data_IF_369753332988
#
_entry.id   IF_369753332988
#
_cell.length_a   1.000
_cell.length_b   1.000
_cell.length_c   1.000
_cell.angle_alpha   90.00
_cell.angle_beta   90.00
_cell.angle_gamma   90.00
#
_symmetry.space_group_name_H-M   'P 1'
#
loop_
_entity.id
_entity.type
_entity.pdbx_description
1 polymer ?
#
# COMPACT_ATOMS: atom_id res chain seq x y z
N UNK A 1 20.78 12.41 14.89
CA UNK A 1 19.32 12.34 15.71
C UNK A 1 19.32 11.26 14.80
N UNK A 2 17.86 10.56 15.54
CA UNK A 2 16.77 9.30 15.00
C UNK A 2 16.23 10.58 13.99
N UNK A 3 15.42 9.94 12.79
CA UNK A 3 14.53 10.63 11.84
C UNK A 3 12.90 10.49 12.81
N UNK A 4 12.62 11.35 12.19
CA UNK A 4 11.00 11.38 13.05
C UNK A 4 9.85 10.61 11.55
N UNK A 5 10.74 10.44 10.77
CA UNK A 5 9.34 9.44 10.03
C UNK A 5 9.84 8.21 9.81
N UNK A 6 8.48 7.62 10.21
CA UNK A 6 8.95 6.28 10.30
C UNK A 6 9.39 5.21 9.23
N UNK A 7 9.84 3.97 9.28
CA UNK A 7 10.27 2.86 8.26
C UNK A 7 9.30 1.67 8.69
N UNK A 8 8.73 1.67 7.23
CA UNK A 8 7.48 0.37 7.51
C UNK A 8 8.30 -0.26 6.57
N UNK A 9 8.52 -1.72 6.71
CA UNK A 9 9.53 -2.70 5.97
C UNK A 9 8.63 -4.16 5.83
N UNK A 10 8.44 -4.81 5.06
CA UNK A 10 7.66 -5.71 4.00
C UNK A 10 8.93 -7.10 5.07
N UNK A 11 8.31 -7.97 5.64
CA UNK A 11 8.78 -8.61 5.80
C UNK A 11 8.39 -10.24 4.89
N UNK A 12 9.45 -11.02 4.85
CA UNK A 12 9.12 -12.12 3.87
C UNK A 12 10.60 -12.84 3.76
N UNK A 13 10.85 -13.64 2.26
CA UNK A 13 11.34 -14.90 2.36
C UNK A 13 13.23 -14.21 2.92
N UNK A 14 13.63 -13.29 1.98
CA UNK A 14 14.72 -12.97 2.44
C UNK A 14 15.39 -12.48 3.89
N UNK A 15 13.67 -11.98 4.70
CA UNK A 15 14.43 -11.01 6.02
C UNK A 15 13.12 -11.76 6.90
N UNK A 16 12.81 -13.24 6.97
CA UNK A 16 12.12 -13.82 8.14
C UNK A 16 12.77 -14.41 9.37
N UNK A 17 13.93 -15.03 8.88
CA UNK A 17 14.88 -14.47 10.52
C UNK A 17 15.18 -13.85 11.32
N UNK A 18 15.11 -14.07 12.44
CA UNK A 18 15.25 -13.00 13.49
C UNK A 18 16.48 -12.25 13.84
N UNK A 19 17.41 -12.59 13.19
CA UNK A 19 18.54 -12.02 13.42
C UNK A 19 18.87 -10.92 12.18
N UNK A 20 17.96 -11.48 11.67
CA UNK A 20 17.96 -10.22 9.99
C UNK A 20 16.76 -9.01 10.67
N UNK A 21 15.89 -9.62 11.01
CA UNK A 21 14.26 -9.34 11.47
C UNK A 21 15.08 -7.78 12.89
N UNK A 22 16.23 -8.08 13.62
CA UNK A 22 16.54 -7.89 15.03
C UNK A 22 17.71 -6.50 13.82
N UNK A 23 18.58 -7.22 12.97
CA UNK A 23 19.38 -5.75 12.40
C UNK A 23 18.45 -4.59 11.33
N UNK A 24 17.56 -5.04 10.73
CA UNK A 24 16.45 -4.20 10.52
C UNK A 24 16.04 -2.92 11.45
N UNK A 25 15.59 -3.45 12.21
CA UNK A 25 15.23 -2.45 13.93
C UNK A 25 15.83 -2.36 14.36
N UNK A 26 17.33 -2.00 14.39
CA UNK A 26 18.28 -1.50 14.46
C UNK A 26 18.91 -0.60 13.48
N UNK A 27 18.54 -0.71 12.06
CA UNK A 27 18.54 0.11 10.97
C UNK A 27 17.31 1.03 10.52
N UNK A 28 16.66 0.82 11.70
CA UNK A 28 15.29 2.36 12.00
C UNK A 28 14.16 1.77 11.46
N UNK A 29 13.67 0.31 11.37
CA UNK A 29 12.69 -0.16 11.42
C UNK A 29 11.61 -0.20 12.54
N UNK A 30 10.56 0.69 12.00
CA UNK A 30 9.33 0.90 13.10
C UNK A 30 7.94 0.49 13.39
N UNK A 31 8.26 -0.11 11.75
CA UNK A 31 6.89 -1.04 11.74
C UNK A 31 7.11 -2.21 11.08
N UNK A 32 6.93 -3.30 10.87
CA UNK A 32 6.75 -4.65 10.05
C UNK A 32 5.61 -4.39 9.74
N UNK A 33 5.44 -4.72 8.00
CA UNK A 33 4.57 -5.04 6.90
C UNK A 33 4.01 -6.94 7.09
N UNK A 34 3.64 -7.37 7.24
CA UNK A 34 3.01 -8.67 6.68
C UNK A 34 1.83 -8.69 5.52
N UNK A 35 2.55 -9.57 4.41
CA UNK A 35 2.11 -9.32 3.53
C UNK A 35 1.12 -10.95 3.13
N UNK A 36 -0.04 -10.51 3.32
CA UNK A 36 -1.12 -12.07 3.00
C UNK A 36 -1.42 -12.01 2.05
N UNK A 37 -1.02 -11.45 0.67
CA UNK A 37 -1.53 -11.81 -0.72
C UNK A 37 -0.16 -13.02 -0.95
N UNK A 38 0.38 -13.47 -0.40
CA UNK A 38 1.89 -13.85 -0.77
C UNK A 38 2.16 -14.77 0.76
N UNK A 39 1.71 -14.51 1.76
CA UNK A 39 1.85 -15.81 3.12
C UNK A 39 0.70 -16.72 3.31
N UNK A 40 0.67 -17.54 3.57
CA UNK A 40 -0.04 -18.35 4.75
C UNK A 40 -0.27 -18.26 5.84
N UNK A 41 -0.94 -18.61 6.53
CA UNK A 41 -1.50 -19.29 7.65
C UNK A 41 -0.14 -19.26 8.62
N UNK A 42 0.76 -20.10 8.09
CA UNK A 42 1.60 -20.53 9.23
C UNK A 42 2.95 -19.60 9.02
N UNK A 43 3.09 -19.05 7.59
CA UNK A 43 4.27 -17.99 7.22
C UNK A 43 3.47 -16.79 8.09
N UNK A 44 2.27 -16.19 8.20
CA UNK A 44 1.82 -15.40 8.89
C UNK A 44 2.45 -15.61 10.17
N UNK A 45 2.13 -16.57 10.99
CA UNK A 45 2.78 -16.51 12.52
C UNK A 45 3.99 -16.71 12.67
N UNK A 46 4.78 -17.10 11.77
CA UNK A 46 6.08 -17.53 12.02
C UNK A 46 6.85 -15.60 11.80
N UNK A 47 6.64 -14.99 10.85
CA UNK A 47 6.74 -13.71 10.62
C UNK A 47 6.38 -13.13 12.00
N UNK A 48 5.28 -12.59 12.71
CA UNK A 48 4.68 -12.39 13.80
C UNK A 48 5.42 -12.92 14.84
N UNK A 49 5.89 -14.15 15.32
CA UNK A 49 6.56 -14.41 16.57
C UNK A 49 8.30 -14.15 16.29
N UNK A 50 8.70 -14.33 15.06
CA UNK A 50 10.14 -13.51 14.52
C UNK A 50 10.18 -12.16 15.25
N UNK A 51 9.24 -10.93 14.70
CA UNK A 51 9.21 -9.92 14.77
C UNK A 51 9.05 -9.44 16.43
N UNK A 52 8.12 -10.15 17.65
CA UNK A 52 7.75 -9.88 18.50
C UNK A 52 9.21 -10.38 19.04
N UNK A 53 10.41 -11.27 18.79
CA UNK A 53 11.23 -11.47 19.54
C UNK A 53 12.25 -10.70 19.39
N UNK A 54 12.59 -10.62 17.88
CA UNK A 54 13.44 -9.55 17.28
C UNK A 54 13.30 -8.25 18.08
N UNK A 55 12.08 -7.44 18.26
CA UNK A 55 11.99 -6.11 19.25
C UNK A 55 12.20 -6.59 20.30
N UNK A 56 11.89 -7.67 20.96
CA UNK A 56 12.38 -7.46 22.40
C UNK A 56 13.96 -7.61 22.84
N UNK A 57 15.01 -8.73 21.86
CA UNK A 57 15.97 -8.49 21.80
C UNK A 57 16.72 -7.26 21.39
N UNK A 58 15.97 -6.61 20.45
CA UNK A 58 16.99 -4.96 20.48
C UNK A 58 16.17 -3.95 21.18
N UNK A 59 15.25 -4.40 22.00
CA UNK A 59 14.94 -3.27 23.21
C UNK A 59 13.85 -1.85 22.57
N UNK A 60 13.22 -2.42 21.07
CA UNK A 60 12.72 -1.33 20.90
C UNK A 60 11.15 -2.12 20.75
N UNK A 61 10.00 -1.25 20.76
CA UNK A 61 8.82 -1.44 20.31
C UNK A 61 8.64 -1.40 18.80
N UNK A 62 8.17 -2.05 17.89
CA UNK A 62 7.64 -2.51 16.39
C UNK A 62 6.47 -2.60 16.25
N UNK A 63 5.30 -1.41 15.82
CA UNK A 63 4.47 -2.15 14.83
C UNK A 63 4.35 -3.33 14.25
N UNK A 64 2.94 -3.65 13.72
CA UNK A 64 3.28 -5.01 12.80
C UNK A 64 1.70 -4.39 12.28
N UNK A 65 1.38 -4.37 10.79
CA UNK A 65 0.33 -3.95 10.06
C UNK A 65 0.20 -5.30 9.34
N UNK A 66 -0.93 -6.17 9.24
CA UNK A 66 -1.21 -7.14 8.38
C UNK A 66 -1.77 -6.12 7.08
N UNK A 67 -1.26 -6.63 6.04
CA UNK A 67 -1.89 -6.41 4.71
C UNK A 67 -3.02 -7.26 4.05
N UNK A 68 -3.99 -6.84 4.22
CA UNK A 68 -5.11 -7.58 3.50
C UNK A 68 -4.85 -8.01 1.72
N UNK A 69 -5.08 -8.66 1.44
CA UNK A 69 -4.76 -9.67 0.20
C UNK A 69 -6.33 -8.57 -0.91
N UNK A 70 -7.32 -8.55 -0.08
CA UNK A 70 -8.49 -7.80 -1.24
C UNK A 70 -9.13 -8.57 -2.55
N UNK A 71 -9.70 -8.22 -2.83
CA UNK A 71 -10.46 -8.83 -4.20
C UNK A 71 -9.67 -9.03 -5.31
N UNK A 72 -8.12 -9.30 -5.36
CA UNK A 72 -7.42 -8.65 -6.57
C UNK A 72 -7.57 -9.43 -7.79
N UNK A 73 -8.15 -9.10 -8.76
CA UNK A 73 -8.65 -9.77 -10.16
C UNK A 73 -7.41 -10.09 -10.82
N UNK A 74 -7.09 -11.36 -11.46
CA UNK A 74 -6.17 -12.06 -11.79
C UNK A 74 -7.06 -12.51 -13.44
N UNK A 75 -5.56 -12.75 -14.52
CA UNK A 75 -5.76 -14.46 -15.15
C UNK A 75 -5.50 -15.54 -14.89
N UNK A 76 -5.99 -16.71 -15.69
CA UNK A 76 -5.97 -17.88 -14.83
C UNK A 76 -4.46 -18.75 -15.34
N UNK A 77 -4.69 -19.81 -15.37
CA UNK A 77 -3.11 -20.62 -15.88
C UNK A 77 -2.63 -20.42 -17.28
N UNK A 78 -1.64 -20.13 -17.54
CA UNK A 78 -1.47 -20.04 -18.96
C UNK A 78 -0.02 -21.08 -19.02
N UNK A 79 -0.46 -21.77 -20.69
CA UNK A 79 0.30 -23.11 -21.02
C UNK A 79 1.62 -22.23 -21.13
N UNK A 80 2.88 -23.55 -21.01
CA UNK A 80 4.07 -23.11 -20.86
C UNK A 80 4.27 -22.38 -20.06
N UNK A 81 3.57 -21.89 -18.60
CA UNK A 81 4.02 -20.10 -17.70
C UNK A 81 3.97 -18.72 -18.39
N UNK A 82 3.74 -18.81 -19.82
CA UNK A 82 3.58 -18.00 -20.85
C UNK A 82 3.45 -17.84 -21.99
N UNK A 83 2.87 -16.51 -22.75
CA UNK A 83 2.60 -16.45 -23.91
C UNK A 83 2.74 -14.86 -24.15
N UNK A 84 3.09 -15.20 -25.88
CA UNK A 84 3.84 -13.78 -25.86
C UNK A 84 2.74 -13.19 -26.44
N UNK A 85 1.95 -12.08 -26.33
CA UNK A 85 1.10 -11.14 -26.93
C UNK A 85 1.79 -10.29 -27.86
N UNK A 86 1.55 -10.02 -29.56
CA UNK A 86 1.63 -9.29 -30.20
C UNK A 86 0.97 -8.08 -30.14
N UNK A 87 1.52 -6.51 -30.60
CA UNK A 87 0.49 -5.39 -30.41
C UNK A 87 -0.23 -5.82 -32.40
N UNK A 88 -1.40 -5.17 -31.59
CA UNK A 88 -2.54 -5.40 -32.69
C UNK A 88 -3.01 -7.01 -32.90
N UNK A 89 -2.91 -7.63 -32.38
CA UNK A 89 -3.32 -9.20 -32.22
C UNK A 89 -5.10 -9.11 -31.75
N UNK A 90 -5.62 -9.84 -31.80
CA UNK A 90 -6.58 -10.04 -31.42
C UNK A 90 -6.78 -11.61 -30.12
N UNK A 91 -7.52 -11.11 -28.79
CA UNK A 91 -6.93 -11.91 -27.71
C UNK A 91 -8.39 -11.92 -27.14
N UNK A 92 -8.52 -13.01 -26.55
CA UNK A 92 -10.02 -13.41 -25.74
C UNK A 92 -9.91 -13.17 -24.25
N UNK A 93 -10.38 -12.97 -23.93
CA UNK A 93 -10.47 -12.53 -22.41
C UNK A 93 -12.14 -13.66 -21.93
N UNK A 94 -12.22 -14.72 -21.32
CA UNK A 94 -13.63 -15.42 -20.99
C UNK A 94 -13.43 -16.10 -19.58
N UNK A 95 -14.68 -15.81 -19.17
CA UNK A 95 -15.18 -16.23 -17.45
C UNK A 95 -15.14 -17.91 -17.34
N UNK A 96 -14.63 -18.86 -18.53
CA UNK A 96 -14.89 -20.06 -18.71
C UNK A 96 -13.07 -20.57 -18.31
N UNK A 97 -13.57 -21.43 -17.86
CA UNK A 97 -12.21 -22.06 -16.79
C UNK A 97 -11.14 -22.51 -17.91
N UNK A 98 -10.14 -22.52 -18.55
CA UNK A 98 -9.36 -22.16 -19.87
C UNK A 98 -7.95 -22.46 -19.27
N UNK A 99 -6.72 -23.36 -19.87
CA UNK A 99 -5.87 -22.79 -19.64
C UNK A 99 -5.53 -22.19 -20.78
N UNK A 100 -4.88 -20.70 -20.39
CA UNK A 100 -4.75 -19.84 -21.51
C UNK A 100 -3.67 -20.02 -22.62
N UNK A 101 -3.27 -19.20 -23.85
CA UNK A 101 -2.49 -19.23 -24.84
C UNK A 101 -2.04 -17.88 -24.97
N UNK A 102 -1.78 -17.01 -26.21
CA UNK A 102 -1.63 -16.50 -27.02
C UNK A 102 -2.80 -15.84 -27.80
N UNK A 103 -3.84 -16.78 -27.46
CA UNK A 103 -4.97 -16.08 -28.25
C UNK A 103 -6.38 -16.16 -27.15
N UNK A 104 -6.16 -16.68 -26.14
CA UNK A 104 -7.13 -16.47 -25.25
C UNK A 104 -7.20 -16.99 -23.61
N UNK A 105 -7.61 -16.14 -22.42
CA UNK A 105 -6.75 -16.72 -21.23
C UNK A 105 -8.53 -16.94 -20.39
N UNK A 106 -8.11 -17.17 -19.10
CA UNK A 106 -9.36 -17.22 -18.33
C UNK A 106 -8.90 -16.25 -17.33
N UNK A 107 -10.13 -15.64 -16.88
CA UNK A 107 -10.52 -14.61 -15.25
C UNK A 107 -10.55 -15.09 -14.23
N UNK A 108 -9.96 -14.27 -13.47
CA UNK A 108 -10.78 -14.74 -11.83
C UNK A 108 -11.82 -14.88 -11.65
N UNK A 109 -12.46 -14.10 -11.92
CA UNK A 109 -13.98 -13.58 -11.56
C UNK A 109 -14.75 -13.29 -12.63
N UNK A 110 -15.97 -14.07 -13.24
CA UNK A 110 -16.83 -14.20 -14.20
C UNK A 110 -16.95 -12.28 -14.12
N UNK A 111 -17.73 -11.55 -12.85
CA UNK A 111 -17.83 -10.83 -13.18
C UNK A 111 -17.24 -9.46 -14.18
N UNK A 112 -16.36 -9.28 -13.98
CA UNK A 112 -14.99 -8.84 -14.97
C UNK A 112 -16.04 -8.74 -16.20
N UNK A 113 -16.40 -10.14 -17.11
CA UNK A 113 -16.86 -9.94 -18.41
C UNK A 113 -17.95 -9.25 -18.58
N UNK A 114 -19.26 -9.55 -17.73
CA UNK A 114 -20.25 -8.57 -17.40
C UNK A 114 -20.27 -7.08 -17.48
N UNK A 115 -18.83 -6.46 -16.55
CA UNK A 115 -18.71 -4.87 -16.46
C UNK A 115 -18.19 -4.61 -17.71
N UNK A 116 -17.52 -5.16 -18.30
CA UNK A 116 -16.83 -4.29 -19.40
C UNK A 116 -17.80 -4.48 -20.80
N UNK A 117 -17.54 -3.29 -21.12
CA UNK A 117 -18.37 -2.63 -22.29
C UNK A 117 -17.14 -2.41 -23.52
N UNK A 118 -17.44 -2.26 -25.02
CA UNK A 118 -17.14 -1.72 -26.08
C UNK A 118 -16.40 -0.23 -26.02
N UNK A 119 -14.75 -0.35 -25.96
CA UNK A 119 -13.60 0.73 -25.55
C UNK A 119 -13.34 0.66 -24.50
N UNK A 120 -13.82 -0.28 -23.58
CA UNK A 120 -12.98 0.16 -22.48
C UNK A 120 -11.39 -0.56 -22.32
N UNK A 121 -10.74 0.25 -21.81
CA UNK A 121 -9.15 -0.66 -21.29
C UNK A 121 -9.28 -1.87 -20.43
N UNK A 122 -8.40 -2.72 -20.48
CA UNK A 122 -8.24 -4.02 -19.76
C UNK A 122 -6.17 -3.67 -19.63
N UNK A 123 -6.35 -3.45 -18.29
CA UNK A 123 -4.66 -3.45 -17.97
C UNK A 123 -3.96 -5.06 -17.50
N UNK A 124 -3.16 -5.70 -18.21
CA UNK A 124 -3.01 -7.01 -17.61
C UNK A 124 -1.49 -6.96 -16.82
N UNK A 125 -0.98 -7.75 -16.09
CA UNK A 125 0.60 -7.70 -15.42
C UNK A 125 0.96 -5.94 -15.05
N UNK A 126 0.17 -5.81 -14.01
CA UNK A 126 0.43 -4.51 -13.85
C UNK A 126 0.47 -3.25 -14.37
N UNK A 127 -0.19 -3.12 -15.50
CA UNK A 127 -0.12 -1.88 -16.87
C UNK A 127 0.65 -2.18 -17.84
N UNK A 128 1.50 -3.66 -18.23
CA UNK A 128 2.67 -3.28 -18.65
C UNK A 128 2.31 -4.17 -20.03
N UNK A 129 0.74 -4.74 -20.29
CA UNK A 129 0.06 -5.07 -21.43
C UNK A 129 -1.18 -4.34 -21.08
N UNK A 130 -1.62 -3.92 -22.38
CA UNK A 130 -2.95 -3.05 -22.96
C UNK A 130 -3.63 -3.50 -23.77
N UNK A 131 -4.94 -3.87 -22.89
CA UNK A 131 -5.85 -4.29 -24.07
C UNK A 131 -7.07 -3.17 -24.23
N UNK A 132 -7.76 -3.33 -25.55
CA UNK A 132 -9.25 -2.52 -25.70
C UNK A 132 -10.13 -3.30 -25.75
N UNK A 133 -11.47 -3.44 -25.61
CA UNK A 133 -12.97 -4.22 -25.73
C UNK A 133 -13.20 -3.95 -26.86
N UNK A 134 -13.28 -4.87 -27.64
CA UNK A 134 -13.72 -4.64 -29.54
C UNK A 134 -15.26 -5.38 -29.25
N UNK A 135 -15.73 -6.50 -28.60
CA UNK A 135 -16.53 -7.07 -28.46
C UNK A 135 -17.04 -7.95 -27.29
N UNK A 136 -18.31 -7.95 -27.08
CA UNK A 136 -18.69 -9.41 -26.08
C UNK A 136 -19.76 -9.94 -26.54
N UNK A 137 -19.26 -11.23 -26.07
CA UNK A 137 -20.11 -12.25 -26.70
C UNK A 137 -20.58 -13.20 -25.57
N UNK A 138 -21.57 -13.31 -25.18
CA UNK A 138 -21.75 -14.44 -24.06
C UNK A 138 -20.38 -14.28 -22.33
N UNK A 139 -19.69 -15.11 -22.67
CA UNK A 139 -18.45 -15.69 -21.44
C UNK A 139 -17.63 -15.19 -22.31
N UNK A 140 -16.90 -14.67 -23.54
CA UNK A 140 -16.27 -13.83 -23.98
C UNK A 140 -16.04 -12.74 -24.51
N UNK A 141 -14.78 -11.93 -24.16
CA UNK A 141 -14.28 -10.44 -24.60
C UNK A 141 -13.86 -10.71 -25.50
N UNK A 142 -13.48 -10.17 -26.79
CA UNK A 142 -12.98 -10.09 -27.58
C UNK A 142 -12.07 -8.69 -27.35
N UNK A 143 -10.98 -8.34 -27.73
CA UNK A 143 -9.69 -7.40 -27.16
C UNK A 143 -8.86 -6.83 -28.55
N UNK A 144 -8.39 -5.84 -28.68
CA UNK A 144 -7.20 -5.99 -29.14
C UNK A 144 -6.09 -5.61 -28.48
N UNK A 145 -5.03 -5.82 -28.78
CA UNK A 145 -3.70 -6.13 -27.86
C UNK A 145 -3.32 -4.62 -28.31
N UNK A 146 -3.00 -3.60 -27.53
CA UNK A 146 -2.70 -2.14 -28.03
C UNK A 146 -1.31 -1.84 -27.46
N UNK A 147 -1.00 -2.38 -26.20
CA UNK A 147 0.61 -2.77 -25.85
C UNK A 147 0.69 -4.35 -25.76
N UNK A 148 2.15 -4.83 -26.15
CA UNK A 148 2.00 -6.68 -26.23
C UNK A 148 3.06 -6.52 -25.37
N UNK A 149 3.62 -8.08 -25.24
CA UNK A 149 4.37 -8.26 -23.97
C UNK A 149 4.36 -10.38 -23.44
N UNK A 150 5.00 -10.32 -22.81
CA UNK A 150 4.93 -11.78 -22.08
C UNK A 150 3.70 -11.97 -21.34
N UNK A 151 2.99 -12.09 -21.42
CA UNK A 151 1.70 -12.60 -20.44
C UNK A 151 2.03 -13.93 -19.84
N UNK A 152 2.01 -13.56 -18.30
CA UNK A 152 2.16 -14.97 -17.39
C UNK A 152 0.88 -15.65 -16.11
N UNK A 153 1.06 -16.72 -16.16
CA UNK A 153 0.09 -17.30 -15.71
C UNK A 153 -0.25 -16.07 -14.12
N UNK A 154 -1.49 -15.97 -13.61
CA UNK A 154 -1.87 -15.44 -12.57
C UNK A 154 -1.66 -13.91 -12.41
N UNK A 155 -1.48 -13.58 -13.49
CA UNK A 155 -0.88 -11.77 -13.15
C UNK A 155 -2.43 -11.09 -13.03
N UNK A 156 -2.14 -9.78 -12.92
CA UNK A 156 -3.34 -9.14 -12.17
C UNK A 156 -4.28 -8.27 -13.50
N UNK A 157 -5.17 -8.40 -13.22
CA UNK A 157 -5.91 -7.58 -14.21
C UNK A 157 -6.86 -6.11 -13.25
N UNK A 158 -6.37 -5.09 -14.14
CA UNK A 158 -7.20 -3.73 -13.93
C UNK A 158 -8.28 -3.51 -14.97
N UNK A 159 -9.20 -2.73 -14.18
CA UNK A 159 -9.59 -2.50 -15.52
C UNK A 159 -10.68 -0.95 -15.05
N UNK A 160 -9.43 0.23 -15.13
CA UNK A 160 -9.95 1.72 -15.28
C UNK A 160 -11.16 2.24 -15.56
N UNK A 161 -11.56 2.63 -14.54
CA UNK A 161 -12.95 3.21 -14.96
C UNK A 161 -14.26 2.13 -15.21
N UNK A 162 -13.66 1.25 -14.67
CA UNK A 162 -14.88 0.35 -14.69
C UNK A 162 -15.42 -0.20 -13.45
N UNK A 163 -16.71 -0.06 -12.79
CA UNK A 163 -17.14 -0.31 -11.76
C UNK A 163 -17.47 -1.69 -11.45
N UNK A 164 -16.79 -2.32 -10.48
CA UNK A 164 -17.37 -3.83 -9.85
C UNK A 164 -17.73 -3.86 -9.29
N UNK A 165 -18.69 -4.56 -8.80
CA UNK A 165 -19.61 -4.81 -7.39
C UNK A 165 -19.03 -5.78 -6.58
N UNK A 166 -17.43 -5.97 -6.23
CA UNK A 166 -16.71 -7.02 -5.18
C UNK A 166 -17.39 -6.62 -3.59
N UNK A 167 -17.43 -7.38 -3.15
CA UNK A 167 -17.10 -7.83 -1.64
C UNK A 167 -16.24 -7.07 -1.08
N UNK A 168 -15.59 -5.89 0.12
CA UNK A 168 -14.32 -5.36 0.37
C UNK A 168 -13.08 -6.29 0.65
N UNK A 169 -14.20 -7.44 1.14
CA UNK A 169 -13.13 -8.63 2.01
C UNK A 169 -13.33 -9.92 1.17
N UNK A 170 -11.84 -10.56 0.86
CA UNK A 170 -12.60 -12.39 0.29
C UNK A 170 -12.93 -12.97 1.62
N UNK A 171 -12.95 -14.25 1.42
CA UNK A 171 -12.99 -15.09 2.33
C UNK A 171 -11.56 -15.53 3.01
N UNK A 172 -10.71 -15.35 1.79
CA UNK A 172 -9.22 -15.30 2.45
C UNK A 172 -8.63 -14.16 3.37
N UNK A 173 -8.92 -13.34 3.17
CA UNK A 173 -9.29 -11.63 4.16
C UNK A 173 -9.54 -11.82 5.17
N UNK A 174 -10.80 -12.50 5.66
CA UNK A 174 -11.71 -12.80 6.86
C UNK A 174 -11.32 -13.65 7.40
N UNK A 175 -10.26 -14.98 7.18
CA UNK A 175 -9.71 -15.98 7.90
C UNK A 175 -8.23 -15.06 8.20
N UNK A 176 -7.59 -14.46 7.29
CA UNK A 176 -6.47 -13.65 7.65
C UNK A 176 -6.60 -12.60 8.96
N UNK A 177 -7.93 -12.10 8.59
CA UNK A 177 -7.90 -10.89 10.10
C UNK A 177 -8.04 -11.91 11.02
N UNK A 178 -9.00 -12.90 11.36
CA UNK A 178 -8.94 -13.35 12.82
C UNK A 178 -7.98 -13.69 13.52
N UNK A 179 -7.04 -14.58 12.33
CA UNK A 179 -5.69 -14.89 12.50
C UNK A 179 -4.82 -13.48 13.02
N UNK A 180 -5.09 -12.83 12.51
CA UNK A 180 -3.95 -11.58 12.83
C UNK A 180 -4.83 -10.37 14.37
N UNK A 181 -5.59 -10.89 14.48
CA UNK A 181 -6.28 -10.61 15.86
C UNK A 181 -6.20 -11.57 17.18
N UNK A 182 -5.78 -12.93 16.68
CA UNK A 182 -5.28 -14.12 17.81
C UNK A 182 -3.79 -13.51 18.24
N UNK A 183 -3.01 -13.34 16.83
CA UNK A 183 -1.66 -13.52 17.12
C UNK A 183 -0.76 -11.65 16.85
N UNK A 184 -2.14 -11.06 17.83
CA UNK A 184 -1.77 -9.59 18.51
C UNK A 184 -1.23 -9.01 17.04
N UNK A 185 -1.22 -8.65 15.92
CA UNK A 185 -0.88 -7.55 15.02
C UNK A 185 -1.66 -6.43 15.11
N UNK A 186 -1.12 -5.00 15.15
CA UNK A 186 -1.18 -4.04 15.98
C UNK A 186 -2.31 -3.02 15.07
N UNK A 187 -2.37 -3.39 13.59
CA UNK A 187 -3.27 -2.71 12.11
C UNK A 187 -3.44 -3.48 11.38
N UNK A 188 -4.97 -3.48 10.90
CA UNK A 188 -5.29 -3.95 9.77
C UNK A 188 -4.64 -3.18 8.28
N UNK A 189 -3.99 -3.59 6.88
CA UNK A 189 -4.41 -2.52 5.53
C UNK A 189 -5.45 -3.52 5.29
N UNK A 190 -6.73 -2.92 4.49
CA UNK A 190 -7.38 -2.97 3.54
C UNK A 190 -6.84 -2.69 2.00
N UNK A 191 -7.19 -3.63 1.40
CA UNK A 191 -6.45 -2.94 0.06
C UNK A 191 -7.69 -3.08 -0.87
N UNK A 192 -7.43 -2.69 -2.06
CA UNK A 192 -8.37 -1.80 -3.07
C UNK A 192 -9.66 -1.07 -2.72
N UNK A 193 -9.93 -0.01 -1.50
CA UNK A 193 -10.67 0.60 -1.13
C UNK A 193 -11.25 1.67 -2.61
N UNK A 194 -12.74 1.54 -2.30
CA UNK A 194 -13.42 2.60 -3.56
C UNK A 194 -14.06 3.50 -2.61
N UNK A 195 -14.39 3.01 -1.45
CA UNK A 195 -15.51 4.28 -0.70
C UNK A 195 -15.01 4.46 1.12
N UNK A 196 -15.43 4.93 1.63
CA UNK A 196 -15.72 4.81 3.01
C UNK A 196 -16.32 3.46 3.55
N UNK A 197 -17.49 3.08 2.93
CA UNK A 197 -18.46 1.95 2.77
C UNK A 197 -17.76 0.66 3.04
N UNK A 198 -16.52 0.69 2.14
CA UNK A 198 -15.74 -0.56 2.81
C UNK A 198 -15.36 -0.36 3.67
N UNK A 199 -14.56 0.78 4.16
CA UNK A 199 -13.77 1.10 5.78
C UNK A 199 -15.14 0.97 6.20
N UNK A 200 -15.87 1.40 6.64
CA UNK A 200 -17.25 0.93 8.00
C UNK A 200 -17.82 -0.26 7.84
N UNK A 201 -17.46 -1.55 6.64
CA UNK A 201 -17.55 -2.86 6.54
C UNK A 201 -16.82 -3.33 7.29
N UNK A 202 -15.72 -3.37 6.94
CA UNK A 202 -14.73 -3.90 7.87
C UNK A 202 -14.35 -3.56 9.47
N UNK A 203 -14.49 -2.40 9.72
CA UNK A 203 -14.68 -1.64 11.14
C UNK A 203 -16.07 -2.65 11.82
N UNK A 204 -17.24 -2.80 11.03
CA UNK A 204 -18.32 -3.78 11.39
C UNK A 204 -17.72 -5.31 12.10
N UNK A 205 -17.17 -5.41 10.67
CA UNK A 205 -16.88 -7.22 11.13
C UNK A 205 -15.60 -6.97 12.17
N UNK A 206 -14.54 -6.58 12.53
CA UNK A 206 -13.70 -6.14 13.43
C UNK A 206 -14.82 -6.63 14.68
N UNK A 207 -15.32 -5.39 14.85
CA UNK A 207 -16.65 -5.16 16.26
C UNK A 207 -17.47 -6.61 16.82
N UNK A 208 -17.98 -7.33 15.43
CA UNK A 208 -18.48 -8.31 15.22
C UNK A 208 -17.28 -9.32 16.44
N UNK A 209 -16.17 -9.46 15.78
CA UNK A 209 -15.31 -10.03 16.54
C UNK A 209 -14.68 -9.51 18.00
N UNK A 210 -15.49 -8.53 18.24
CA UNK A 210 -14.79 -7.71 20.16
C UNK A 210 -13.58 -7.04 19.54
N UNK A 211 -13.29 -6.91 18.19
CA UNK A 211 -11.76 -5.76 18.37
C UNK A 211 -12.11 -4.50 17.92
N UNK A 212 -11.60 -3.28 17.79
CA UNK A 212 -11.31 -1.98 17.65
C UNK A 212 -9.97 -2.02 16.86
N UNK A 213 -9.55 -2.95 16.48
CA UNK A 213 -8.07 -2.52 16.08
C UNK A 213 -7.85 -1.96 14.83
N UNK A 214 -6.98 -0.82 14.37
CA UNK A 214 -6.81 0.74 13.64
C UNK A 214 -6.90 -0.45 11.84
N UNK A 215 -7.28 0.59 11.39
CA UNK A 215 -8.29 0.11 9.67
C UNK A 215 -6.80 1.10 9.33
N UNK A 216 -6.09 0.88 8.21
CA UNK A 216 -5.40 2.03 7.24
C UNK A 216 -6.12 1.54 5.79
N UNK A 217 -6.81 2.52 5.17
CA UNK A 217 -6.74 2.51 3.71
C UNK A 217 -6.01 2.50 3.12
N UNK A 218 -5.48 1.82 1.97
CA UNK A 218 -5.01 1.65 0.90
C UNK A 218 -5.58 2.86 -0.11
N UNK A 219 -5.08 3.46 -0.53
CA UNK A 219 -5.76 4.50 -1.61
C UNK A 219 -4.96 4.04 -3.12
N UNK A 220 -5.35 2.76 -3.89
CA UNK A 220 -5.10 2.16 -5.41
C UNK A 220 -5.99 2.69 -6.46
N UNK A 221 -7.48 3.13 -5.88
CA UNK A 221 -8.26 3.18 -6.68
C UNK A 221 -8.96 4.26 -7.21
N UNK A 222 -9.61 4.96 -8.52
CA UNK A 222 -9.62 5.83 -8.85
C UNK A 222 -11.31 6.66 -7.79
N UNK A 223 -12.16 5.92 -7.26
CA UNK A 223 -13.13 5.89 -6.22
C UNK A 223 -12.79 6.54 -5.00
N UNK A 224 -11.80 6.05 -4.29
CA UNK A 224 -11.16 6.28 -2.66
C UNK A 224 -10.39 7.87 -3.18
N UNK A 225 -9.69 8.30 -4.36
CA UNK A 225 -9.32 9.10 -4.87
C UNK A 225 -10.56 10.02 -4.86
N UNK A 226 -11.18 10.37 -5.70
CA UNK A 226 -12.50 10.87 -5.68
C UNK A 226 -13.11 11.12 -4.65
N UNK A 227 -13.74 10.46 -3.35
CA UNK A 227 -14.33 10.78 -2.17
C UNK A 227 -13.03 10.74 -1.33
N UNK A 228 -11.99 11.09 -1.15
CA UNK A 228 -10.49 11.17 0.03
C UNK A 228 -10.91 11.83 1.11
N UNK A 229 -11.73 12.46 0.95
CA UNK A 229 -11.77 13.66 2.50
C UNK A 229 -12.89 12.17 3.33
N UNK A 230 -13.91 11.62 2.78
CA UNK A 230 -14.97 10.65 3.61
C UNK A 230 -13.72 9.41 3.85
N UNK A 231 -13.03 8.85 2.52
CA UNK A 231 -12.01 7.75 3.18
C UNK A 231 -11.18 7.75 4.41
N UNK A 232 -10.48 9.03 4.35
CA UNK A 232 -9.80 9.08 5.70
C UNK A 232 -10.35 9.88 6.77
N UNK A 233 -11.58 10.14 6.64
CA UNK A 233 -11.99 10.10 7.94
C UNK A 233 -12.73 9.11 8.44
N UNK A 234 -12.82 8.00 7.76
CA UNK A 234 -13.91 6.73 8.29
C UNK A 234 -12.51 5.66 8.87
N UNK A 235 -11.25 5.65 7.96
CA UNK A 235 -9.82 5.24 8.40
C UNK A 235 -9.27 5.82 9.51
N UNK A 236 -8.08 4.82 9.87
CA UNK A 236 -7.51 5.40 11.26
C UNK A 236 -5.86 5.62 10.94
N UNK A 237 -5.38 4.89 10.03
CA UNK A 237 -4.64 6.01 8.78
C UNK A 237 -4.72 5.26 7.35
N UNK A 238 -4.18 5.87 6.91
CA UNK A 238 -4.24 5.88 5.12
C UNK A 238 -2.79 5.42 4.62
N UNK A 239 -2.49 4.42 3.14
CA UNK A 239 -1.43 4.21 2.80
C UNK A 239 -1.58 4.92 1.25
N UNK A 240 -1.19 5.47 0.08
CA UNK A 240 -0.53 5.73 -0.85
C UNK A 240 0.38 5.00 -1.55
N UNK A 241 -0.48 4.33 -2.27
CA UNK A 241 0.11 2.86 -2.97
C UNK A 241 0.46 3.35 -4.12
N UNK A 242 1.47 3.88 -4.51
CA UNK A 242 1.38 4.95 -5.86
C UNK A 242 1.93 3.78 -7.00
N UNK A 243 2.13 2.52 -6.71
CA UNK A 243 2.24 1.59 -8.47
C UNK A 243 1.24 1.00 -8.38
N UNK A 244 -0.17 0.78 -7.62
CA UNK A 244 -1.32 0.27 -7.90
C UNK A 244 -1.86 1.39 -8.32
N UNK A 245 -1.74 3.10 -7.81
CA UNK A 245 -2.64 3.94 -8.26
C UNK A 245 -1.87 4.45 -9.93
N UNK A 246 -0.82 4.34 -9.70
CA UNK A 246 -0.21 4.37 -11.44
C UNK A 246 -0.74 3.22 -12.47
N UNK A 247 -1.83 2.63 -11.97
CA UNK A 247 -2.03 1.82 -13.00
C UNK A 247 -3.48 2.41 -13.26
N UNK A 248 -4.33 2.88 -12.31
CA UNK A 248 -5.53 3.19 -12.14
C UNK A 248 -5.50 4.31 -12.98
N UNK A 249 -4.57 5.94 -12.81
CA UNK A 249 -4.47 6.57 -13.24
C UNK A 249 -3.28 6.89 -14.06
N UNK A 250 -3.37 8.61 -14.65
CA UNK A 250 -2.20 8.83 -15.49
C UNK A 250 -1.26 9.03 -14.61
N UNK A 251 -0.13 8.93 -14.85
CA UNK A 251 1.17 8.57 -14.25
C UNK A 251 1.49 10.22 -14.11
N UNK A 252 1.25 11.14 -14.95
CA UNK A 252 1.66 12.49 -14.60
C UNK A 252 0.60 13.14 -13.32
N UNK A 253 -0.35 12.22 -13.11
CA UNK A 253 -1.42 12.99 -12.03
C UNK A 253 -0.65 12.54 -10.80
N UNK A 254 -0.09 11.22 -10.62
CA UNK A 254 0.38 10.48 -9.54
C UNK A 254 0.62 11.34 -8.46
N UNK A 255 2.14 12.07 -8.26
CA UNK A 255 2.43 13.10 -7.71
C UNK A 255 1.25 14.01 -7.23
N UNK A 256 0.71 14.76 -7.58
CA UNK A 256 -0.11 15.23 -7.44
C UNK A 256 -1.50 14.77 -6.69
N UNK A 257 -2.08 13.31 -7.04
CA UNK A 257 -2.76 12.94 -5.81
C UNK A 257 -1.71 12.13 -4.89
N UNK A 258 -0.73 11.84 -5.02
CA UNK A 258 0.28 11.74 -3.52
C UNK A 258 0.38 13.14 -2.42
N UNK A 259 0.24 14.44 -2.71
CA UNK A 259 0.22 15.76 -1.91
C UNK A 259 -1.19 15.67 -1.66
N UNK A 260 -2.30 15.76 -2.15
CA UNK A 260 -3.14 15.41 -2.10
C UNK A 260 -3.81 14.76 -0.70
N UNK A 261 -3.28 13.66 -1.48
CA UNK A 261 -3.83 12.50 -0.13
C UNK A 261 -3.06 12.95 1.11
N UNK A 262 -1.61 12.87 1.21
CA UNK A 262 -0.75 13.22 2.78
C UNK A 262 -1.39 14.72 3.28
N UNK A 263 -1.97 15.87 2.36
CA UNK A 263 -2.45 16.88 3.10
C UNK A 263 -3.82 16.53 3.84
N UNK A 264 -4.46 15.87 2.93
CA UNK A 264 -5.85 15.44 3.81
C UNK A 264 -5.88 14.55 4.79
N UNK A 265 -4.87 13.63 5.04
CA UNK A 265 -5.08 12.85 5.94
C UNK A 265 -3.96 13.73 7.18
N UNK A 266 -3.04 14.85 7.26
CA UNK A 266 -2.25 15.42 7.87
C UNK A 266 -3.63 16.48 8.56
N UNK A 267 -4.63 16.73 7.89
CA UNK A 267 -5.46 18.16 8.25
C UNK A 267 -6.52 16.97 9.06
N UNK A 268 -6.86 15.82 8.67
CA UNK A 268 -7.69 14.82 10.04
C UNK A 268 -7.27 14.41 10.94
N UNK A 269 -5.38 14.59 11.02
CA UNK A 269 -4.33 14.09 12.10
C UNK A 269 -4.23 12.57 11.91
N UNK A 270 -4.48 12.11 10.59
CA UNK A 270 -4.63 10.86 9.97
C UNK A 270 -3.23 10.24 9.57
N UNK A 271 -2.35 9.15 10.72
CA UNK A 271 -0.86 9.04 10.05
C UNK A 271 -1.26 8.30 8.20
N UNK A 272 0.20 8.69 7.68
CA UNK A 272 -0.09 8.11 6.29
C UNK A 272 1.30 7.52 6.11
N UNK A 273 1.27 6.57 5.04
CA UNK A 273 2.41 5.85 5.00
C UNK A 273 2.35 6.14 3.18
N UNK A 274 4.01 6.74 2.67
CA UNK A 274 3.88 6.69 1.30
C UNK A 274 4.97 5.49 1.23
N UNK A 275 4.32 4.30 -0.16
CA UNK A 275 4.50 3.02 -0.31
C UNK A 275 4.38 2.52 -1.58
N UNK A 276 5.10 1.72 -2.08
CA UNK A 276 6.04 1.52 -3.20
C UNK A 276 6.93 2.04 -3.95
N UNK A 277 7.44 1.50 -4.79
CA UNK A 277 8.29 2.07 -5.89
C UNK A 277 9.37 3.62 -5.11
N UNK A 278 9.81 2.74 -3.66
CA UNK A 278 10.01 3.84 -3.24
C UNK A 278 11.84 3.75 -3.53
N UNK A 279 12.40 2.58 -2.96
CA UNK A 279 14.05 2.62 -3.42
C UNK A 279 13.82 1.17 -4.24
N UNK A 280 12.96 0.64 -4.89
CA UNK A 280 13.04 -0.45 -5.81
C UNK A 280 14.19 -1.05 -6.15
N UNK A 281 15.02 -0.41 -6.93
CA UNK A 281 16.18 -0.52 -7.63
C UNK A 281 16.98 -1.54 -6.62
N UNK A 282 17.14 -1.12 -5.37
CA UNK A 282 17.94 -1.93 -4.32
C UNK A 282 17.65 -3.36 -4.07
N UNK A 283 15.91 -3.98 -4.78
CA UNK A 283 15.77 -5.45 -4.89
C UNK A 283 17.90 -6.16 -5.46
N UNK A 284 18.02 -5.60 -6.36
CA UNK A 284 19.03 -6.23 -7.12
C UNK A 284 20.16 -5.44 -6.64
N UNK A 285 19.92 -4.38 -6.61
CA UNK A 285 21.36 -3.47 -6.19
C UNK A 285 21.57 -2.92 -4.81
N UNK A 286 22.83 -2.71 -4.45
CA UNK A 286 23.50 -2.43 -2.80
C UNK A 286 23.16 -1.10 -2.64
N UNK A 287 22.54 -0.14 -3.70
CA UNK A 287 22.89 1.17 -3.73
C UNK A 287 21.32 2.05 -4.14
N UNK A 288 20.60 3.07 -4.08
CA UNK A 288 19.25 3.40 -4.79
C UNK A 288 20.02 4.18 -5.94
N UNK A 289 19.12 4.70 -6.75
CA UNK A 289 19.08 6.00 -7.91
C UNK A 289 19.36 7.22 -7.10
N UNK A 290 19.62 8.21 -7.76
CA UNK A 290 19.19 9.33 -7.19
C UNK A 290 17.70 9.87 -7.67
N UNK A 291 16.78 9.65 -8.45
CA UNK A 291 15.56 9.77 -9.00
C UNK A 291 15.20 9.25 -7.40
N UNK A 292 14.92 7.79 -6.86
CA UNK A 292 14.52 7.30 -5.89
C UNK A 292 14.76 7.85 -4.48
N UNK A 293 15.89 8.54 -4.51
CA UNK A 293 16.78 9.51 -3.06
C UNK A 293 15.73 10.34 -3.05
N UNK A 294 15.36 11.22 -4.10
CA UNK A 294 14.44 12.54 -4.48
C UNK A 294 13.04 12.18 -3.99
N UNK A 295 12.62 10.93 -4.88
CA UNK A 295 11.51 10.92 -4.02
C UNK A 295 11.08 10.47 -2.75
N UNK A 296 11.80 9.76 -1.99
CA UNK A 296 11.78 9.12 -1.16
C UNK A 296 11.19 10.94 -0.48
N UNK A 297 12.80 11.49 -0.37
CA UNK A 297 12.86 12.79 0.30
C UNK A 297 11.38 13.84 -0.13
N UNK A 298 10.78 14.18 -1.41
CA UNK A 298 9.57 14.39 -1.35
C UNK A 298 8.04 13.94 -0.27
N UNK A 299 8.44 12.19 -0.75
CA UNK A 299 7.15 12.03 0.74
C UNK A 299 7.54 12.52 2.02
N UNK A 300 8.63 12.91 2.63
CA UNK A 300 8.73 13.29 3.25
C UNK A 300 8.39 15.12 3.48
N UNK A 301 9.19 15.40 2.25
CA UNK A 301 8.63 17.09 2.22
C UNK A 301 7.04 17.14 2.13
N UNK A 302 6.40 16.23 1.67
CA UNK A 302 4.75 16.04 1.41
C UNK A 302 4.05 15.98 2.57
N UNK A 303 4.97 15.43 4.16
CA UNK A 303 4.29 15.27 5.17
C UNK A 303 4.24 13.81 5.65
N UNK A 304 4.61 13.20 5.15
CA UNK A 304 4.26 11.55 4.92
C UNK A 304 4.78 10.84 6.49
N UNK A 305 4.23 10.50 7.50
CA UNK A 305 4.93 10.09 8.44
C UNK A 305 5.70 9.01 8.51
N UNK A 306 4.86 8.13 7.16
CA UNK A 306 6.22 6.90 6.93
C UNK A 306 6.19 6.51 5.57
N UNK A 307 7.53 5.65 5.56
CA UNK A 307 7.43 5.95 3.94
C UNK A 307 7.70 3.97 4.04
N UNK A 308 7.33 3.43 2.87
CA UNK A 308 7.08 2.03 2.74
C UNK A 308 8.30 1.08 2.37
N UNK A 309 9.05 -0.02 2.03
CA UNK A 309 9.78 -0.75 1.40
C UNK A 309 8.98 -2.34 1.20
N UNK A 310 8.97 -2.16 0.08
CA UNK A 310 8.09 -3.21 -0.44
C UNK A 310 9.29 -4.64 -0.66
N UNK A 311 9.38 -4.73 -1.92
CA UNK A 311 9.80 -6.01 -2.30
C UNK A 311 11.45 -5.86 -1.89
N UNK A 312 12.33 -4.57 -1.74
CA UNK A 312 13.51 -4.35 -1.34
C UNK A 312 13.93 -4.99 0.32
N UNK A 313 12.85 -5.57 0.85
CA UNK A 313 13.27 -5.86 2.16
C UNK A 313 12.73 -7.21 2.10
N UNK A 314 11.34 -7.49 1.74
CA UNK A 314 11.10 -9.07 1.16
C UNK A 314 11.75 -9.89 0.23
N UNK A 315 12.00 -9.79 -0.83
CA UNK A 315 12.71 -11.10 -1.39
C UNK A 315 13.90 -9.88 -2.11
N UNK A 316 14.44 -8.95 -1.66
CA UNK A 316 15.53 -8.34 -1.96
C UNK A 316 17.18 -9.36 -1.36
N UNK A 317 17.80 -8.86 -2.14
CA UNK A 317 19.42 -9.61 -1.95
C UNK A 317 20.11 -8.94 -0.67
N UNK A 318 19.62 -7.58 -0.32
CA UNK A 318 20.38 -7.46 0.88
C UNK A 318 19.37 -6.30 1.60
N UNK A 319 18.58 -7.55 2.42
CA UNK A 319 17.61 -6.62 3.14
C UNK A 319 17.11 -5.43 4.16
N UNK A 320 18.52 -4.94 4.87
CA UNK A 320 19.32 -4.39 5.83
C UNK A 320 19.28 -3.53 5.01
N UNK A 321 20.25 -3.38 3.93
CA UNK A 321 20.63 -2.41 3.19
C UNK A 321 19.89 -0.93 2.73
N UNK A 322 18.61 -1.50 2.39
CA UNK A 322 17.49 -0.46 1.87
C UNK A 322 16.59 0.18 3.22
N UNK A 323 16.73 -0.39 4.20
CA UNK A 323 16.34 0.20 5.80
C UNK A 323 17.48 1.54 6.24
N UNK A 324 18.74 0.94 6.32
CA UNK A 324 19.71 2.21 6.28
C UNK A 324 19.91 3.31 5.09
N UNK A 325 19.71 2.86 4.39
CA UNK A 325 19.56 4.16 3.56
C UNK A 325 18.49 5.17 3.90
N UNK A 326 17.14 4.01 3.50
CA UNK A 326 16.12 4.99 3.94
C UNK A 326 16.12 6.29 5.24
N UNK A 327 16.86 5.39 6.28
CA UNK A 327 17.37 6.26 7.65
C UNK A 327 18.21 7.22 7.56
N UNK A 328 18.74 7.02 6.51
CA UNK A 328 20.51 8.33 6.12
C UNK A 328 19.36 8.92 5.12
N UNK A 329 18.49 9.04 4.18
CA UNK A 329 17.94 9.64 3.67
C UNK A 329 16.70 10.62 4.21
N UNK A 330 16.01 10.21 5.55
CA UNK A 330 15.55 10.48 6.21
C UNK A 330 15.90 11.73 7.28
N UNK A 331 16.80 11.14 7.68
CA UNK A 331 17.86 11.80 8.74
C UNK A 331 18.21 13.05 8.20
N UNK A 332 18.39 13.03 6.63
CA UNK A 332 19.27 14.12 6.24
C UNK A 332 18.40 15.12 5.76
N UNK A 333 17.05 14.79 4.57
CA UNK A 333 15.89 15.27 4.50
C UNK A 333 15.12 16.53 5.36
N UNK A 334 15.43 15.71 6.80
CA UNK A 334 14.56 16.32 8.07
C UNK A 334 15.02 17.66 8.29
N UNK A 335 16.26 17.46 8.19
CA UNK A 335 17.02 18.45 8.41
C UNK A 335 16.73 19.84 7.66
N UNK A 336 16.44 19.89 6.44
CA UNK A 336 15.77 21.25 5.69
C UNK A 336 14.15 20.96 5.98
N UNK A 337 13.20 20.77 6.57
CA UNK A 337 12.18 20.49 6.78
C UNK A 337 11.55 22.06 7.07
N UNK A 338 10.54 22.24 6.30
CA UNK A 338 10.00 23.89 6.62
C UNK A 338 8.72 24.10 8.16
N UNK A 339 9.34 23.13 9.37
CA UNK A 339 8.85 23.25 10.41
C UNK A 339 7.60 24.71 11.21
N UNK A 340 8.44 25.77 10.78
CA UNK A 340 7.91 27.06 10.94
C UNK A 340 7.03 27.24 9.78
N UNK A 341 6.85 27.05 9.06
CA UNK A 341 5.44 27.49 7.42
C UNK A 341 4.60 26.12 8.19
N UNK A 342 4.98 24.95 8.17
CA UNK A 342 3.99 24.04 8.54
C UNK A 342 3.21 24.42 9.56
N UNK A 343 4.06 24.80 11.21
CA UNK A 343 3.21 24.97 12.39
C UNK A 343 2.44 26.63 12.00
N UNK A 344 2.72 27.40 10.88
CA UNK A 344 1.51 28.47 10.70
C UNK A 344 0.69 28.54 9.82
N UNK A 345 0.85 27.30 8.87
CA UNK A 345 0.03 26.56 8.06
C UNK A 345 -1.21 25.96 9.04
N UNK A 346 -0.76 25.02 9.70
CA UNK A 346 -2.08 24.26 10.79
C UNK A 346 -2.63 25.28 11.68
N UNK A 347 -2.00 26.29 12.37
CA UNK A 347 -2.64 27.56 12.88
C UNK A 347 -4.24 28.08 12.18
N UNK A 348 -4.38 27.69 10.68
CA UNK A 348 -5.12 27.85 9.81
C UNK A 348 -6.33 26.51 10.35
N UNK A 349 -5.98 25.43 10.74
CA UNK A 349 -6.84 24.19 11.12
C UNK A 349 -7.75 24.15 12.16
N UNK A 350 -7.33 24.87 13.39
CA UNK A 350 -8.09 25.27 14.38
C UNK A 350 -9.30 25.79 13.75
N UNK A 351 -9.89 24.62 14.51
CA UNK A 351 -11.77 25.09 13.90
C UNK A 351 -12.93 24.76 15.03
N UNK A 352 -12.54 26.00 16.37
CA UNK A 352 -13.74 25.83 17.42
C UNK A 352 -13.32 24.49 18.17
N UNK A 353 -12.19 23.64 18.20
CA UNK A 353 -11.92 22.88 18.72
C UNK A 353 -10.79 22.73 20.19
N UNK A 354 -11.27 22.48 21.34
CA UNK A 354 -10.60 22.76 22.49
C UNK A 354 -9.00 21.89 22.15
N UNK A 355 -9.15 20.48 21.77
CA UNK A 355 -8.50 19.67 21.40
C UNK A 355 -6.69 20.04 20.62
N UNK A 356 -7.07 20.85 19.46
CA UNK A 356 -6.47 21.39 18.27
C UNK A 356 -5.69 22.40 18.61
N UNK A 357 -6.73 23.50 19.73
CA UNK A 357 -6.01 24.54 20.51
C UNK A 357 -4.74 24.08 21.31
N UNK A 358 -4.98 23.55 22.15
CA UNK A 358 -4.25 22.95 23.30
C UNK A 358 -2.79 22.23 22.64
N UNK A 359 -2.93 21.21 21.53
CA UNK A 359 -1.64 20.69 20.67
C UNK A 359 -0.83 21.58 20.15
N UNK A 360 -1.63 23.10 19.40
CA UNK A 360 -0.88 23.94 18.78
C UNK A 360 -0.49 24.97 19.78
N UNK A 361 -0.88 25.28 20.77
CA UNK A 361 -0.60 26.29 21.84
C UNK A 361 0.95 25.02 22.52
N UNK A 362 1.09 24.00 22.87
CA UNK A 362 2.15 23.08 22.68
C UNK A 362 3.23 23.29 21.85
N UNK A 363 2.98 23.12 20.87
CA UNK A 363 3.69 22.93 19.61
C UNK A 363 4.33 24.38 19.64
N UNK A 364 3.59 25.61 19.82
CA UNK A 364 4.05 27.02 19.78
C UNK A 364 5.17 27.04 20.76
N UNK A 365 4.79 26.68 21.54
CA UNK A 365 5.97 26.87 23.14
C UNK A 365 6.79 25.90 22.91
N UNK A 366 6.98 24.81 22.80
CA UNK A 366 8.04 24.03 22.07
C UNK A 366 9.15 24.61 21.33
N UNK A 367 8.83 25.34 20.23
CA UNK A 367 9.40 25.97 19.19
C UNK A 367 9.84 27.55 19.76
N UNK A 368 9.31 28.04 20.86
CA UNK A 368 9.32 29.26 21.29
C UNK A 368 10.30 29.20 22.26
N UNK A 369 10.24 28.24 23.23
CA UNK A 369 11.10 28.32 24.67
C UNK A 369 12.81 27.04 24.18
N UNK A 370 12.64 26.65 22.73
CA UNK A 370 13.54 25.52 22.24
C UNK A 370 13.57 24.10 23.62
N UNK A 371 12.34 23.68 24.00
CA UNK A 371 12.17 22.52 24.35
C UNK A 371 12.76 21.35 23.78
N UNK A 372 13.54 20.43 24.34
CA UNK A 372 14.02 20.08 23.03
C UNK A 372 12.66 18.88 23.23
N UNK A 373 11.71 18.56 23.86
CA UNK A 373 10.35 17.32 24.14
C UNK A 373 9.29 17.57 24.35
N UNK A 374 8.24 16.89 23.24
CA UNK A 374 7.02 17.40 24.02
C UNK A 374 6.03 15.90 24.42
N UNK A 375 5.63 16.07 25.66
CA UNK A 375 5.06 14.45 26.19
C UNK A 375 3.58 14.86 26.39
N UNK A 376 3.12 13.83 25.58
CA UNK A 376 1.74 13.52 25.36
C UNK A 376 1.47 12.24 26.63
N UNK A 377 0.37 12.55 26.85
CA UNK A 377 0.12 11.37 27.90
C UNK A 377 -1.62 10.32 27.18
N UNK A 378 -1.12 9.89 26.61
CA UNK A 378 -2.54 8.63 26.07
C UNK A 378 -2.66 7.24 27.16
N UNK A 379 -4.08 7.08 26.91
CA UNK A 379 -4.59 5.52 27.41
C UNK A 379 -4.77 4.78 26.80
#
# INVERSE_FOLDING_TARGET
>A
MEGKTKIVATLGPSCRDEDLIQSMIRAGMSVARINASHADSNVIREEMASLREASRKAGREVGAILDLMGPKLRVGEIANNGAVLAEGQDFILTSRQIIGDSRSVSVSNPEIISALKRGNTVLLDDGSLRLEVEEISGSDVLCKVRNGGILRSRKGINLPGVELDLEPLTEKDRRDLGLGLEIGVDCVALSFVRSSRDIAELRRYLRAMGSDMPIMAKIEKREAVADIEAVVREADAVMVARGDLGVEMDLEDIPLLQKRIIAVAARQGKPVITATQMLQSMISSPTPTRAEVTDVANAIFDGSDGVMLSGETAVGRHPVEPANNMQRIIAHTETALPYEAWLEERRRWISDGVVEAVCFAACELARQTFFFNVTATTE
#
